data_IF_890430951224
#
_entry.id   IF_890430951224
#
_cell.length_a   1.000
_cell.length_b   1.000
_cell.length_c   1.000
_cell.angle_alpha   90.00
_cell.angle_beta   90.00
_cell.angle_gamma   90.00
#
_symmetry.space_group_name_H-M   'P 1'
#
loop_
_entity.id
_entity.type
_entity.pdbx_description
1 polymer ?
#
# COMPACT_ATOMS: atom_id res chain seq x y z
N UNK A 1 0.44 2.17 2.80
CA UNK A 1 -0.39 1.98 2.58
C UNK A 1 -1.21 2.72 3.49
N UNK A 2 -1.51 2.48 4.78
CA UNK A 2 -1.92 3.35 5.79
C UNK A 2 -1.63 5.09 5.57
N UNK A 3 -0.72 5.49 5.28
CA UNK A 3 -0.03 6.36 5.75
C UNK A 3 -0.49 7.40 3.96
N UNK A 4 -0.60 6.74 3.57
CA UNK A 4 -1.26 7.30 2.44
C UNK A 4 -2.65 7.33 2.28
N UNK A 5 -3.32 7.10 2.97
CA UNK A 5 -4.74 6.84 3.40
C UNK A 5 -4.69 8.08 3.92
N UNK A 6 -4.05 8.03 5.13
CA UNK A 6 -4.17 9.23 5.83
C UNK A 6 -3.79 10.37 5.27
N UNK A 7 -3.19 10.50 4.75
CA UNK A 7 -2.59 11.73 4.25
C UNK A 7 -3.38 12.12 3.12
N UNK A 8 -4.06 11.14 2.34
CA UNK A 8 -4.94 11.65 1.80
C UNK A 8 -6.34 12.37 1.93
N UNK A 9 -6.85 11.66 3.29
CA UNK A 9 -7.94 11.92 3.59
C UNK A 9 -7.31 13.15 4.59
N UNK A 10 -6.42 13.81 4.71
CA UNK A 10 -6.09 15.07 5.27
C UNK A 10 -6.56 16.35 4.50
N UNK A 11 -5.67 16.02 2.97
CA UNK A 11 -6.03 16.98 1.94
C UNK A 11 -7.07 17.41 1.59
N UNK A 12 -7.96 16.15 1.74
CA UNK A 12 -9.22 16.56 1.24
C UNK A 12 -10.47 16.33 2.72
N UNK A 13 -9.53 17.18 3.89
CA UNK A 13 -10.59 17.47 4.94
C UNK A 13 -11.26 16.76 5.69
N UNK A 14 -11.02 14.97 5.28
CA UNK A 14 -11.66 14.31 6.10
C UNK A 14 -11.52 13.90 7.39
N UNK A 15 -12.07 14.11 8.40
CA UNK A 15 -12.31 13.25 9.97
C UNK A 15 -11.78 12.12 10.14
N UNK A 16 -11.34 11.11 9.97
CA UNK A 16 -11.30 9.60 10.16
C UNK A 16 -11.52 9.26 11.83
N UNK A 17 -12.33 8.37 11.65
CA UNK A 17 -12.99 8.27 13.04
C UNK A 17 -11.87 7.49 14.28
N UNK A 18 -10.94 6.74 13.41
CA UNK A 18 -9.34 6.44 14.15
C UNK A 18 -8.39 6.73 13.20
N UNK A 19 -7.16 6.86 14.17
CA UNK A 19 -5.68 7.01 13.11
C UNK A 19 -4.79 6.22 13.97
N UNK A 20 -4.27 4.55 13.29
CA UNK A 20 -3.16 4.12 13.75
C UNK A 20 -2.13 4.58 13.35
N UNK A 21 -1.59 6.05 13.65
CA UNK A 21 -0.22 6.64 13.08
C UNK A 21 0.95 6.11 14.20
N UNK A 22 0.45 6.30 15.27
CA UNK A 22 1.51 5.76 16.34
C UNK A 22 1.82 4.51 16.34
N UNK A 23 0.52 3.37 16.60
CA UNK A 23 0.61 2.16 16.68
C UNK A 23 1.09 1.17 15.55
N UNK A 24 0.74 1.33 14.48
CA UNK A 24 1.24 0.57 13.36
C UNK A 24 2.63 0.71 12.50
N UNK A 25 3.32 2.02 12.77
CA UNK A 25 4.77 1.61 12.59
C UNK A 25 5.62 1.42 14.08
N UNK A 26 5.10 0.79 14.94
CA UNK A 26 5.71 -0.05 16.11
C UNK A 26 5.18 -1.77 15.82
N UNK A 27 4.00 -2.06 15.73
CA UNK A 27 3.89 -2.99 14.83
C UNK A 27 4.55 -3.57 13.58
N UNK A 28 4.88 -2.66 12.35
CA UNK A 28 6.13 -3.05 11.71
C UNK A 28 7.21 -3.38 12.22
N UNK A 29 7.44 -2.70 13.32
CA UNK A 29 9.41 -2.86 14.01
C UNK A 29 8.97 -3.98 14.28
N UNK A 30 7.85 -4.66 14.92
CA UNK A 30 7.92 -5.75 15.82
C UNK A 30 7.54 -7.19 14.44
N UNK A 31 7.11 -7.06 13.80
CA UNK A 31 6.96 -8.12 12.58
C UNK A 31 8.93 -8.34 12.13
N UNK A 32 9.14 -7.17 11.95
CA UNK A 32 10.36 -7.84 11.17
C UNK A 32 11.58 -8.48 12.60
N UNK A 33 11.31 -7.98 14.00
CA UNK A 33 11.95 -8.48 14.76
C UNK A 33 11.13 -10.29 15.35
N UNK A 34 10.24 -10.35 14.99
CA UNK A 34 9.64 -11.62 15.16
C UNK A 34 9.75 -12.52 13.72
N UNK A 35 10.06 -11.94 12.87
CA UNK A 35 10.62 -12.63 11.17
C UNK A 35 12.04 -12.85 11.71
N UNK A 36 12.87 -12.20 12.32
CA UNK A 36 14.37 -12.67 12.33
C UNK A 36 14.21 -13.61 13.83
N UNK A 37 13.72 -13.87 15.18
CA UNK A 37 13.39 -14.72 15.39
C UNK A 37 12.79 -16.24 15.24
N UNK A 38 12.25 -16.32 14.09
CA UNK A 38 11.23 -16.90 13.48
C UNK A 38 10.01 -17.19 14.56
N UNK A 39 9.90 -16.42 15.06
CA UNK A 39 8.22 -16.40 15.83
C UNK A 39 7.10 -16.34 14.74
N UNK A 40 7.04 -16.52 13.81
CA UNK A 40 6.27 -16.73 13.13
C UNK A 40 4.81 -16.82 13.18
N UNK A 41 4.28 -17.31 14.31
CA UNK A 41 2.81 -17.63 15.28
C UNK A 41 2.74 -15.77 15.66
N UNK A 42 3.53 -15.03 16.15
CA UNK A 42 3.39 -13.87 16.62
C UNK A 42 3.32 -13.38 15.33
N UNK A 43 4.81 -12.83 14.45
CA UNK A 43 4.79 -12.40 12.80
C UNK A 43 3.05 -12.26 12.35
N UNK A 44 2.68 -13.34 12.53
CA UNK A 44 0.95 -13.33 11.53
C UNK A 44 -0.03 -13.07 12.29
N UNK A 45 -0.35 -13.00 13.57
CA UNK A 45 -0.91 -12.21 14.50
C UNK A 45 -0.82 -10.86 14.30
N UNK A 46 0.60 -10.18 14.46
CA UNK A 46 1.04 -8.35 14.24
C UNK A 46 0.64 -8.40 12.79
N UNK A 47 0.96 -8.87 11.71
CA UNK A 47 0.49 -8.81 9.95
C UNK A 47 -1.07 -8.35 10.19
N UNK A 48 -1.89 -9.92 10.71
CA UNK A 48 -3.68 -9.54 10.51
C UNK A 48 -3.75 -8.55 11.29
N UNK A 49 -3.57 -8.19 12.91
CA UNK A 49 -3.77 -6.68 12.84
C UNK A 49 -3.76 -5.74 12.18
N UNK A 50 -2.22 -5.50 11.58
CA UNK A 50 -2.28 -3.81 10.87
C UNK A 50 -2.96 -4.24 9.51
N UNK A 51 -3.29 -5.47 9.17
CA UNK A 51 -4.26 -5.78 7.57
C UNK A 51 -5.55 -5.23 8.30
N UNK A 52 -5.92 -5.56 8.95
CA UNK A 52 -7.05 -4.89 9.79
C UNK A 52 -7.28 -3.66 9.86
N UNK A 53 -6.66 -2.87 10.75
CA UNK A 53 -6.34 -1.79 10.86
C UNK A 53 -6.47 -0.96 9.50
N UNK A 54 -5.18 -1.17 8.04
CA UNK A 54 -5.77 -0.33 6.85
C UNK A 54 -7.10 -0.86 6.52
N UNK A 55 -7.40 -1.86 6.87
CA UNK A 55 -8.91 -2.29 6.28
C UNK A 55 -10.12 -1.35 6.44
N UNK A 56 -9.82 -0.80 7.69
CA UNK A 56 -11.02 0.13 8.47
C UNK A 56 -10.53 1.68 8.44
N UNK A 57 -9.13 1.87 8.23
CA UNK A 57 -9.35 3.34 7.22
C UNK A 57 -9.47 3.18 6.25
N UNK A 58 -9.40 2.61 5.33
CA UNK A 58 -9.97 2.22 4.07
C UNK A 58 -11.01 2.44 3.75
N UNK A 59 -12.02 1.61 4.69
CA UNK A 59 -13.67 1.65 4.75
C UNK A 59 -14.14 3.10 4.90
N UNK A 60 -13.25 3.74 6.20
CA UNK A 60 -13.67 5.20 7.06
C UNK A 60 -13.54 6.24 5.07
N UNK A 61 -12.66 6.17 4.97
CA UNK A 61 -12.37 6.87 3.75
C UNK A 61 -13.29 6.38 2.82
N UNK A 62 -13.82 5.08 2.45
CA UNK A 62 -14.45 4.92 1.58
C UNK A 62 -16.06 5.69 1.80
N UNK A 63 -16.21 5.51 2.83
CA UNK A 63 -17.46 5.95 3.18
C UNK A 63 -17.74 7.68 3.09
N UNK A 64 -16.63 8.27 3.23
CA UNK A 64 -17.15 9.73 3.33
C UNK A 64 -16.63 10.54 1.86
N UNK A 65 -16.23 9.11 0.95
CA UNK A 65 -16.11 9.73 -0.54
C UNK A 65 -17.23 10.89 -1.22
N UNK A 66 -18.64 10.14 -0.69
CA UNK A 66 -19.81 10.92 -1.56
C UNK A 66 -19.34 12.84 -1.00
N UNK A 67 -18.58 12.56 0.38
CA UNK A 67 -18.47 14.20 1.03
C UNK A 67 -17.49 15.16 0.11
N UNK A 68 -16.83 14.40 -0.37
CA UNK A 68 -15.33 14.75 -1.66
C UNK A 68 -15.62 15.66 -2.43
N UNK A 69 -15.08 16.71 -3.12
CA UNK A 69 -14.61 17.64 -4.26
C UNK A 69 -14.57 17.09 -5.09
N UNK A 70 -15.22 16.75 -6.20
CA UNK A 70 -15.45 16.12 -7.65
C UNK A 70 -13.55 15.67 -8.20
N UNK A 71 -12.93 17.31 -8.26
CA UNK A 71 -11.64 17.06 -8.48
C UNK A 71 -10.50 16.22 -7.88
N UNK A 72 -10.81 15.64 -6.88
CA UNK A 72 -10.07 14.92 -6.12
C UNK A 72 -10.07 13.40 -5.56
N UNK A 73 -11.82 13.16 -6.23
CA UNK A 73 -12.37 12.15 -5.70
C UNK A 73 -11.90 10.81 -6.41
N UNK A 74 -11.43 11.09 -8.08
CA UNK A 74 -11.32 10.32 -8.63
C UNK A 74 -9.67 9.67 -8.44
N UNK A 75 -9.00 10.47 -7.94
CA UNK A 75 -7.72 10.04 -6.95
C UNK A 75 -7.82 9.02 -5.99
N UNK A 76 -8.78 9.98 -5.29
CA UNK A 76 -8.87 9.23 -3.74
C UNK A 76 -9.54 7.44 -4.32
N UNK A 77 -10.45 7.36 -5.23
CA UNK A 77 -11.00 6.72 -5.37
C UNK A 77 -10.00 5.11 -6.13
N UNK A 78 -9.39 5.61 -7.18
CA UNK A 78 -7.89 5.01 -7.37
C UNK A 78 -6.83 4.29 -6.39
N UNK A 79 -6.69 5.01 -4.93
CA UNK A 79 -6.10 4.91 -4.16
C UNK A 79 -6.98 3.80 -3.52
N UNK A 80 -8.01 4.17 -2.81
CA UNK A 80 -8.35 3.36 -1.89
C UNK A 80 -8.59 1.74 -3.32
N UNK A 81 -8.63 2.02 -4.29
CA UNK A 81 -8.71 0.29 -5.62
C UNK A 81 -7.43 -0.07 -5.58
N UNK A 82 -6.78 0.58 -5.45
CA UNK A 82 -4.87 -0.14 -4.94
C UNK A 82 -4.40 -1.01 -3.95
N UNK A 83 -4.99 -0.15 -3.03
CA UNK A 83 -5.08 -0.78 -1.63
C UNK A 83 -6.04 -1.88 -0.92
N UNK A 84 -7.50 -1.62 -1.83
CA UNK A 84 -8.20 -2.90 -1.85
C UNK A 84 -7.63 -4.08 -2.54
N UNK A 85 -6.62 -4.14 -3.11
CA UNK A 85 -5.70 -4.79 -4.42
C UNK A 85 -5.07 -5.53 -3.20
N UNK A 86 -3.98 -4.38 -2.70
CA UNK A 86 -3.07 -5.21 -1.77
C UNK A 86 -3.64 -6.06 -0.99
N UNK A 87 -4.63 -5.31 -0.38
CA UNK A 87 -5.61 -6.55 1.31
C UNK A 87 -6.31 -7.88 0.50
N UNK A 88 -6.42 -7.84 -1.02
CA UNK A 88 -6.89 -9.05 -1.80
C UNK A 88 -5.88 -9.96 -2.08
N UNK A 89 -4.88 -9.42 -2.36
CA UNK A 89 -3.74 -10.25 -3.08
C UNK A 89 -3.06 -11.23 -2.18
N UNK A 90 -2.92 -12.77 -2.72
CA UNK A 90 -2.05 -13.56 -1.96
C UNK A 90 -1.27 -14.11 -3.12
N UNK A 91 -0.23 -14.72 -2.08
CA UNK A 91 1.34 -15.14 -2.29
C UNK A 91 1.28 -15.72 -4.10
N UNK A 92 0.54 -16.02 -4.66
CA UNK A 92 0.93 -17.08 -5.98
C UNK A 92 -0.44 -15.83 -6.84
N UNK A 93 -0.67 -14.81 -6.52
CA UNK A 93 -0.68 -13.92 -7.62
C UNK A 93 0.18 -13.67 -9.02
N UNK A 94 -0.77 -13.22 -10.11
CA UNK A 94 0.32 -13.20 -11.26
C UNK A 94 0.90 -11.66 -11.10
N UNK A 95 -0.34 -10.90 -11.06
CA UNK A 95 -0.36 -9.29 -11.05
C UNK A 95 -0.02 -8.48 -9.89
N UNK A 96 0.78 -8.61 -9.17
CA UNK A 96 0.84 -8.46 -7.87
C UNK A 96 1.62 -6.63 -7.58
N UNK A 97 0.86 -5.97 -7.15
CA UNK A 97 1.36 -4.84 -6.70
C UNK A 97 2.13 -4.60 -5.60
N UNK A 98 3.63 -4.45 -6.16
CA UNK A 98 4.47 -4.12 -5.07
C UNK A 98 4.83 -3.16 -4.43
N UNK A 99 4.78 -1.51 -5.20
CA UNK A 99 4.16 -0.06 -4.73
C UNK A 99 3.34 -0.11 -4.84
N UNK A 100 3.02 0.83 -3.49
CA UNK A 100 1.42 1.38 -3.61
C UNK A 100 1.49 2.97 -4.84
N UNK A 101 2.57 3.43 -4.36
CA UNK A 101 2.63 4.71 -4.99
C UNK A 101 3.03 4.79 -6.34
N UNK A 102 3.63 3.73 -7.18
CA UNK A 102 4.10 3.32 -8.02
C UNK A 102 3.80 1.75 -8.82
N UNK A 103 2.70 1.67 -9.35
CA UNK A 103 1.50 0.36 -9.69
C UNK A 103 2.78 0.04 -10.74
N UNK A 104 3.06 0.35 -11.89
CA UNK A 104 3.49 0.72 -13.44
C UNK A 104 5.27 -0.41 -12.77
N UNK A 105 5.46 -0.56 -11.62
CA UNK A 105 6.94 -0.89 -11.27
C UNK A 105 6.12 -2.83 -11.17
N UNK A 106 6.82 -3.80 -12.09
CA UNK A 106 7.19 -4.37 -11.74
C UNK A 106 8.59 -5.50 -11.48
N UNK A 107 8.45 -6.73 -10.71
CA UNK A 107 9.49 -7.31 -10.08
C UNK A 107 9.99 -8.35 -11.38
N UNK A 108 10.86 -7.81 -11.59
CA UNK A 108 11.37 -9.15 -12.63
C UNK A 108 12.71 -9.84 -11.92
N UNK A 109 13.14 -11.44 -11.61
CA UNK A 109 14.31 -11.58 -11.07
C UNK A 109 15.46 -11.88 -12.30
N UNK A 110 16.11 -11.36 -11.60
CA UNK A 110 17.54 -10.66 -12.34
C UNK A 110 18.22 -11.38 -11.64
N UNK A 111 18.81 -12.75 -12.15
CA UNK A 111 20.03 -13.62 -12.25
C UNK A 111 20.04 -14.07 -10.62
N UNK A 112 19.68 -13.35 -9.60
CA UNK A 112 19.82 -13.60 -8.18
C UNK A 112 19.21 -13.92 -7.52
N UNK A 113 18.58 -15.36 -7.26
CA UNK A 113 17.71 -16.32 -7.05
C UNK A 113 16.94 -15.63 -5.96
N UNK A 114 17.89 -14.97 -4.58
CA UNK A 114 17.45 -14.79 -3.46
C UNK A 114 17.56 -12.99 -3.44
N UNK A 115 17.36 -12.06 -4.65
CA UNK A 115 16.95 -10.78 -4.44
C UNK A 115 15.66 -10.60 -5.82
N UNK A 116 14.38 -10.17 -5.70
CA UNK A 116 13.91 -9.77 -6.74
C UNK A 116 13.93 -8.33 -6.57
N UNK A 117 14.65 -8.09 -8.23
CA UNK A 117 15.27 -6.20 -8.12
C UNK A 117 13.43 -5.84 -8.65
N UNK A 118 13.57 -4.66 -7.99
CA UNK A 118 12.11 -3.57 -8.41
C UNK A 118 12.87 -2.40 -9.67
N UNK A 119 12.69 -3.15 -11.35
CA UNK A 119 12.53 -1.97 -12.11
C UNK A 119 11.58 -1.20 -12.00
N UNK A 120 12.22 0.40 -11.97
CA UNK A 120 11.29 1.01 -12.31
C UNK A 120 11.39 1.65 -13.55
N UNK A 121 10.16 1.71 -14.61
CA UNK A 121 9.67 2.12 -15.42
C UNK A 121 10.84 3.45 -15.99
N UNK A 122 12.22 3.07 -16.14
CA UNK A 122 13.00 4.12 -16.90
C UNK A 122 13.09 4.12 -18.08
N UNK A 123 12.20 4.97 -19.44
CA UNK A 123 12.40 4.84 -20.24
C UNK A 123 13.10 6.38 -20.85
N UNK A 124 14.01 6.23 -22.03
CA UNK A 124 14.56 7.14 -22.61
C UNK A 124 14.05 7.87 -23.78
N UNK A 125 13.33 8.80 -24.17
CA UNK A 125 12.23 8.89 -25.38
C UNK A 125 13.53 9.89 -26.19
N UNK A 126 14.43 9.04 -27.33
CA UNK A 126 14.91 10.26 -28.28
C UNK A 126 14.03 11.00 -29.43
N UNK A 127 13.63 11.37 -29.54
CA UNK A 127 12.77 12.40 -30.23
C UNK A 127 13.97 12.73 -31.68
N UNK A 128 14.09 12.26 -32.44
CA UNK A 128 14.83 12.82 -34.28
C UNK A 128 13.59 13.80 -34.15
N UNK A 129 14.06 15.00 -34.81
CA UNK A 129 13.23 16.37 -35.40
C UNK A 129 13.56 15.70 -37.08
N UNK A 130 12.43 15.51 -37.67
CA UNK A 130 12.25 15.67 -38.81
C UNK A 130 12.18 17.34 -39.43
#
# INVERSE_FOLDING_TARGET
>A
CREHLVKAAARHGLKLRQNYNREAPHLARQIGRYAHAKQYKRMKKALRTLRSRVGRVMRDVERQLESVADTGRSALQELIGRTRRILSQKQKDRNKLYALHAPEVECLAKGKARTPYEFGVKVSITTTHK
#
